data_IF_244455075873
#
_entry.id   IF_244455075873
#
_cell.length_a   1.000
_cell.length_b   1.000
_cell.length_c   1.000
_cell.angle_alpha   90.00
_cell.angle_beta   90.00
_cell.angle_gamma   90.00
#
_symmetry.space_group_name_H-M   'P 1'
#
loop_
_entity.id
_entity.type
_entity.pdbx_description
1 polymer ?
#
# COMPACT_ATOMS: atom_id res chain seq x y z
N UNK A 1 -6.30 -12.80 14.60
CA UNK A 1 -6.16 -12.60 13.59
C UNK A 1 -7.62 -12.88 13.05
N UNK A 2 -8.43 -11.66 12.42
CA UNK A 2 -9.62 -11.89 11.62
C UNK A 2 -9.84 -12.82 10.57
N UNK A 3 -8.74 -13.40 9.98
CA UNK A 3 -8.38 -14.34 8.82
C UNK A 3 -7.56 -15.41 9.08
N UNK A 4 -7.75 -16.64 8.51
CA UNK A 4 -7.23 -17.97 8.89
C UNK A 4 -5.91 -18.23 8.57
N UNK A 5 -4.96 -18.52 8.59
CA UNK A 5 -3.65 -19.47 8.25
C UNK A 5 -3.88 -19.97 6.33
N UNK A 6 -4.64 -20.22 6.24
CA UNK A 6 -4.63 -20.32 4.91
C UNK A 6 -5.32 -19.63 3.64
N UNK A 7 -6.35 -18.11 4.35
CA UNK A 7 -6.21 -17.13 3.60
C UNK A 7 -4.70 -16.62 3.13
N UNK A 8 -3.94 -16.16 4.82
CA UNK A 8 -2.89 -15.73 4.73
C UNK A 8 -1.71 -16.32 3.74
N UNK A 9 -1.75 -17.82 3.52
CA UNK A 9 -1.16 -18.32 2.70
C UNK A 9 -1.51 -18.24 1.31
N UNK A 10 -2.27 -17.96 1.11
CA UNK A 10 -2.38 -17.78 -0.27
C UNK A 10 -2.50 -16.38 -1.33
N UNK A 11 -2.47 -15.26 0.09
CA UNK A 11 -2.06 -13.89 -0.22
C UNK A 11 -0.60 -13.68 -0.48
N UNK A 12 0.40 -14.42 0.74
CA UNK A 12 1.51 -13.92 0.72
C UNK A 12 2.28 -15.10 -0.54
N UNK A 13 1.90 -16.03 -1.07
CA UNK A 13 2.45 -16.92 -1.77
C UNK A 13 3.56 -17.71 -1.14
N UNK A 14 4.42 -17.90 -0.01
CA UNK A 14 5.44 -18.47 0.20
C UNK A 14 6.34 -17.64 0.10
N UNK A 15 6.22 -16.65 -0.23
CA UNK A 15 7.18 -15.30 -0.29
C UNK A 15 8.01 -15.05 1.29
N UNK A 16 8.45 -15.90 1.61
CA UNK A 16 8.48 -15.27 3.17
C UNK A 16 10.31 -14.40 3.53
N UNK A 17 10.72 -13.96 2.24
CA UNK A 17 11.77 -12.95 2.17
C UNK A 17 11.18 -11.48 2.01
N UNK A 18 9.99 -11.35 1.53
CA UNK A 18 9.21 -10.15 1.13
C UNK A 18 8.87 -9.57 2.59
N UNK A 19 8.14 -7.81 1.60
CA UNK A 19 7.32 -7.66 3.10
C UNK A 19 5.91 -8.15 3.27
N UNK A 20 5.15 -8.99 2.34
CA UNK A 20 4.11 -9.72 2.76
C UNK A 20 4.10 -9.84 3.90
N UNK A 21 4.95 -10.77 4.55
CA UNK A 21 4.74 -11.67 5.78
C UNK A 21 4.52 -10.35 6.91
N UNK A 22 4.92 -9.30 6.76
CA UNK A 22 4.79 -7.94 7.49
C UNK A 22 3.31 -7.28 7.63
N UNK A 23 2.96 -7.19 5.88
CA UNK A 23 1.98 -6.21 5.57
C UNK A 23 0.75 -6.99 5.33
N UNK A 24 0.26 -7.69 5.36
CA UNK A 24 -0.61 -8.77 4.81
C UNK A 24 -1.58 -8.85 6.54
N UNK A 25 -0.89 -9.49 7.19
CA UNK A 25 -1.63 -9.77 8.20
C UNK A 25 -2.10 -8.23 9.08
N UNK A 26 -1.51 -7.36 8.92
CA UNK A 26 -2.39 -5.97 8.94
C UNK A 26 -3.28 -5.40 8.41
N UNK A 27 -3.21 -5.33 6.85
CA UNK A 27 -3.74 -4.98 6.00
C UNK A 27 -5.37 -5.83 6.10
N UNK A 28 -5.40 -7.29 6.45
CA UNK A 28 -6.44 -8.05 6.72
C UNK A 28 -6.75 -7.73 7.94
N UNK A 29 -5.96 -7.38 9.04
CA UNK A 29 -6.75 -7.27 10.79
C UNK A 29 -7.90 -5.56 10.56
N UNK A 30 -7.26 -4.98 9.68
CA UNK A 30 -8.14 -3.99 9.79
C UNK A 30 -8.91 -3.55 8.38
N UNK A 31 -9.22 -4.64 7.59
CA UNK A 31 -10.34 -4.55 6.40
C UNK A 31 -11.52 -4.01 7.17
N UNK A 32 -12.82 -3.38 7.17
CA UNK A 32 -14.25 -3.37 7.49
C UNK A 32 -14.87 -4.87 7.43
N UNK A 33 -15.90 -4.72 8.19
CA UNK A 33 -16.41 -6.20 7.53
C UNK A 33 -17.46 -5.96 6.53
N UNK A 34 -17.36 -7.04 5.84
CA UNK A 34 -17.69 -7.50 4.05
C UNK A 34 -19.67 -7.38 4.65
N UNK A 35 -20.77 -6.52 3.83
CA UNK A 35 -20.10 -6.27 2.83
C UNK A 35 -19.51 -4.94 2.75
N UNK A 36 -18.50 -4.53 2.01
CA UNK A 36 -17.82 -3.03 1.66
C UNK A 36 -17.55 -2.91 0.46
N UNK A 37 -17.19 -1.87 0.14
CA UNK A 37 -16.86 -1.70 -1.33
C UNK A 37 -15.07 -1.65 -1.28
N UNK A 38 -13.92 -2.13 -1.73
CA UNK A 38 -12.90 -2.11 -2.05
C UNK A 38 -11.77 -1.95 -3.39
N UNK A 39 -11.18 -0.83 -3.29
CA UNK A 39 -10.25 -0.16 -4.01
C UNK A 39 -8.69 -0.88 -4.03
N UNK A 40 -8.48 -1.64 -4.71
CA UNK A 40 -6.65 -1.98 -4.50
C UNK A 40 -6.32 -1.38 -5.37
N UNK A 41 -5.48 -0.50 -5.00
CA UNK A 41 -4.25 0.40 -5.92
C UNK A 41 -3.33 0.04 -6.66
N UNK A 42 -2.96 -0.33 -7.76
CA UNK A 42 -1.65 -1.64 -8.07
C UNK A 42 -1.79 -2.74 -7.87
N UNK A 43 -2.83 -3.74 -7.74
CA UNK A 43 -3.65 -4.91 -7.71
C UNK A 43 -2.30 -6.09 -8.07
N UNK A 44 -1.88 -5.27 -9.41
CA UNK A 44 -2.08 -6.60 -10.84
C UNK A 44 -0.77 -7.87 -10.35
N UNK A 45 -0.22 -7.38 -9.01
CA UNK A 45 1.10 -9.19 -8.97
C UNK A 45 0.24 -9.68 -7.73
N UNK A 46 -0.76 -9.46 -7.01
CA UNK A 46 -1.32 -10.17 -6.00
C UNK A 46 -2.63 -10.96 -6.28
N UNK A 47 -2.92 -11.92 -5.47
CA UNK A 47 -4.02 -12.41 -5.24
C UNK A 47 -4.90 -12.00 -4.36
N UNK A 48 -4.60 -10.83 -3.60
CA UNK A 48 -5.17 -10.05 -2.33
C UNK A 48 -6.55 -10.34 -2.95
N UNK A 49 -6.56 -9.40 -3.96
CA UNK A 49 -8.01 -9.12 -4.75
C UNK A 49 -9.48 -9.81 -5.02
N UNK A 50 -8.48 -11.04 -5.11
CA UNK A 50 -9.16 -12.21 -6.03
C UNK A 50 -9.82 -12.91 -4.35
N UNK A 51 -8.70 -12.92 -3.56
CA UNK A 51 -9.62 -13.60 -1.67
C UNK A 51 -10.46 -12.71 -1.67
N UNK A 52 -10.28 -11.61 -1.39
CA UNK A 52 -11.28 -10.20 -1.06
C UNK A 52 -12.38 -10.35 -1.53
N UNK A 53 -12.89 -10.36 -3.05
CA UNK A 53 -14.06 -10.75 -3.31
C UNK A 53 -14.71 -12.24 -2.81
N UNK A 54 -13.72 -13.31 -2.65
CA UNK A 54 -14.47 -14.17 -2.08
C UNK A 54 -14.68 -14.15 -0.48
N UNK A 55 -14.43 -13.00 0.20
CA UNK A 55 -14.90 -13.16 1.92
C UNK A 55 -16.09 -12.08 1.61
N UNK A 56 -16.51 -12.05 0.32
CA UNK A 56 -17.48 -10.93 0.14
C UNK A 56 -17.51 -9.77 -0.12
N UNK A 57 -16.30 -9.03 -0.34
CA UNK A 57 -15.96 -7.63 -0.74
C UNK A 57 -16.72 -7.26 -1.95
N UNK A 58 -17.16 -6.52 -2.39
CA UNK A 58 -17.51 -5.95 -3.85
C UNK A 58 -16.15 -4.73 -3.92
N UNK A 59 -15.02 -6.00 -4.60
CA UNK A 59 -13.66 -5.59 -4.49
C UNK A 59 -13.87 -5.49 -5.95
N UNK A 60 -12.37 -4.68 -6.36
CA UNK A 60 -12.23 -3.74 -7.41
C UNK A 60 -10.55 -3.34 -7.65
N UNK A 61 -10.27 -3.10 -8.61
CA UNK A 61 -8.56 -3.21 -8.96
C UNK A 61 -8.08 -2.49 -9.91
N UNK A 62 -7.25 -1.71 -9.81
CA UNK A 62 -6.79 -0.70 -11.03
C UNK A 62 -4.85 -1.02 -10.51
N UNK A 63 -4.26 -0.65 -11.44
CA UNK A 63 -2.99 -0.74 -11.95
C UNK A 63 -2.53 -0.24 -13.26
N UNK A 64 -1.45 0.52 -13.55
CA UNK A 64 -0.86 1.31 -14.64
C UNK A 64 -0.67 0.32 -15.70
N UNK A 65 -0.15 -1.12 -15.13
CA UNK A 65 -0.10 -2.57 -16.62
C UNK A 65 -1.02 -3.01 -16.21
N UNK A 66 -1.21 -4.21 -17.38
CA UNK A 66 -2.13 -4.99 -17.42
C UNK A 66 -1.47 -6.33 -17.42
N UNK A 67 -1.13 -6.93 -16.29
CA UNK A 67 -0.23 -8.11 -16.01
C UNK A 67 -0.94 -9.50 -16.74
N UNK A 68 -2.05 -9.62 -17.19
CA UNK A 68 -3.03 -10.34 -17.13
C UNK A 68 -3.70 -11.31 -15.70
N UNK A 69 -4.23 -10.10 -15.26
CA UNK A 69 -4.82 -10.30 -14.47
C UNK A 69 -6.29 -10.72 -14.22
N UNK A 70 -6.59 -12.55 -13.94
CA UNK A 70 -7.86 -12.98 -14.50
C UNK A 70 -8.73 -12.54 -13.59
N UNK A 71 -9.06 -11.36 -13.33
CA UNK A 71 -10.45 -10.35 -12.28
C UNK A 71 -11.06 -9.40 -13.55
N UNK A 72 -12.21 -10.01 -13.53
CA UNK A 72 -13.21 -9.26 -14.31
C UNK A 72 -13.57 -7.22 -13.96
N UNK A 73 -13.16 -7.03 -12.45
CA UNK A 73 -13.31 -5.87 -11.82
C UNK A 73 -12.32 -5.00 -12.12
N UNK A 74 -11.12 -5.55 -12.88
CA UNK A 74 -9.61 -5.11 -12.82
C UNK A 74 -9.73 -3.90 -14.16
N UNK A 75 -9.17 -2.73 -13.65
CA UNK A 75 -8.88 -1.71 -14.65
C UNK A 75 -7.85 -0.97 -14.77
N UNK A 76 -7.47 -1.02 -16.06
CA UNK A 76 -6.07 -0.41 -16.09
C UNK A 76 -6.06 1.21 -15.89
N UNK A 77 -5.59 1.75 -15.18
CA UNK A 77 -5.52 2.92 -14.88
C UNK A 77 -4.37 3.12 -14.15
N UNK A 78 -4.26 4.98 -14.09
CA UNK A 78 -3.05 5.16 -13.31
C UNK A 78 -3.54 5.87 -12.14
N UNK A 79 -2.87 5.33 -10.69
CA UNK A 79 -3.46 5.63 -9.74
C UNK A 79 -3.21 7.64 -9.27
N UNK A 80 -2.46 8.14 -10.39
CA UNK A 80 -2.74 9.75 -10.09
C UNK A 80 -3.76 10.07 -10.48
N UNK A 81 -5.03 9.20 -11.53
CA UNK A 81 -6.24 9.98 -11.86
C UNK A 81 -6.84 8.60 -12.09
N UNK A 82 -7.38 7.95 -10.60
CA UNK A 82 -9.06 6.87 -10.21
C UNK A 82 -10.16 7.20 -11.53
N UNK A 83 -10.05 6.20 -12.17
CA UNK A 83 -11.41 6.06 -13.02
C UNK A 83 -12.64 6.31 -12.42
N UNK A 84 -12.69 6.65 -11.26
CA UNK A 84 -14.08 6.36 -10.27
C UNK A 84 -14.28 7.67 -9.09
N UNK A 85 -15.91 7.80 -9.62
CA UNK A 85 -16.66 9.11 -8.60
C UNK A 85 -15.76 9.57 -7.18
N UNK A 86 -16.12 10.40 -6.50
CA UNK A 86 -15.64 10.69 -5.27
C UNK A 86 -16.78 9.79 -4.65
N UNK A 87 -16.22 9.47 -3.21
CA UNK A 87 -16.93 8.51 -2.10
C UNK A 87 -17.62 7.43 -2.70
N UNK A 88 -16.60 6.74 -3.50
CA UNK A 88 -17.08 5.59 -3.95
C UNK A 88 -16.89 4.36 -3.35
N UNK A 89 -16.15 4.73 -2.55
CA UNK A 89 -15.13 3.09 -1.76
C UNK A 89 -15.19 3.49 -0.46
N UNK A 90 -15.90 2.08 0.44
CA UNK A 90 -15.72 2.02 2.08
C UNK A 90 -14.61 1.64 2.61
N UNK A 91 -13.06 1.37 1.23
CA UNK A 91 -11.92 1.12 1.73
C UNK A 91 -10.92 0.83 0.49
N UNK A 92 -9.98 1.66 0.60
CA UNK A 92 -8.74 1.64 -0.10
C UNK A 92 -7.22 0.94 0.08
N UNK A 93 -7.16 0.21 -0.63
CA UNK A 93 -5.72 -0.64 0.15
C UNK A 93 -4.22 0.33 -1.21
N UNK A 94 -3.34 0.21 -0.86
CA UNK A 94 -2.23 0.36 -1.30
C UNK A 94 -1.28 -0.61 -0.92
N UNK A 95 -0.65 -1.26 -1.20
CA UNK A 95 0.07 -2.06 -0.58
C UNK A 95 1.62 -2.56 -1.20
N UNK A 96 2.44 -1.58 -0.87
CA UNK A 96 3.98 -1.51 -1.16
C UNK A 96 3.95 -1.18 -2.96
N UNK A 97 3.63 0.00 -2.93
CA UNK A 97 3.09 0.18 -4.28
C UNK A 97 3.57 1.53 -4.59
N UNK A 98 3.10 2.24 -3.76
CA UNK A 98 3.37 3.88 -3.63
C UNK A 98 4.83 4.58 -3.92
N UNK A 99 5.90 3.78 -3.26
CA UNK A 99 7.20 3.70 -3.33
C UNK A 99 7.80 3.84 -4.55
N UNK A 100 7.08 3.32 -5.80
CA UNK A 100 7.54 3.17 -6.85
C UNK A 100 7.09 4.42 -8.04
N UNK A 101 6.24 4.97 -7.37
CA UNK A 101 5.49 5.95 -8.04
C UNK A 101 6.29 7.67 -8.35
N UNK A 102 6.32 7.55 -10.03
CA UNK A 102 7.10 8.68 -10.25
C UNK A 102 9.03 8.58 -10.19
N UNK A 103 9.24 7.40 -10.16
CA UNK A 103 10.31 6.72 -10.16
C UNK A 103 10.60 6.29 -11.09
N UNK A 104 11.82 7.11 -12.11
CA UNK A 104 12.23 6.16 -13.43
C UNK A 104 12.88 4.56 -13.42
N UNK A 105 13.13 4.06 -14.97
CA UNK A 105 13.29 3.05 -14.60
C UNK A 105 12.92 1.49 -14.05
N UNK A 106 11.80 1.47 -12.76
CA UNK A 106 11.36 0.44 -12.44
C UNK A 106 10.80 -1.00 -13.13
N UNK A 107 10.85 -1.96 -12.31
CA UNK A 107 10.61 -2.85 -12.75
C UNK A 107 9.95 -3.31 -13.49
N UNK A 108 8.58 -2.17 -12.85
CA UNK A 108 7.29 -2.10 -13.44
C UNK A 108 6.96 -1.04 -15.19
N UNK A 109 8.03 -0.13 -15.48
CA UNK A 109 7.45 0.31 -16.21
C UNK A 109 8.71 1.46 -16.28
N UNK A 110 8.96 2.18 -17.21
CA UNK A 110 9.89 2.41 -18.35
C UNK A 110 9.74 4.22 -18.41
N UNK A 111 9.61 4.59 -17.80
CA UNK A 111 9.51 6.34 -17.36
C UNK A 111 10.20 6.63 -17.51
N UNK A 112 10.70 8.01 -18.46
CA UNK A 112 12.18 8.52 -18.53
C UNK A 112 12.20 9.95 -18.15
N UNK A 113 11.03 10.28 -17.23
CA UNK A 113 10.83 11.61 -16.42
C UNK A 113 10.42 11.32 -14.70
N UNK A 114 11.56 11.69 -14.11
CA UNK A 114 11.11 11.81 -12.77
C UNK A 114 10.32 12.71 -12.43
N UNK A 115 8.96 12.19 -11.82
CA UNK A 115 7.64 12.79 -11.44
C UNK A 115 7.76 12.86 -9.30
N UNK A 116 8.45 13.64 -8.75
CA UNK A 116 8.31 13.51 -7.83
C UNK A 116 7.41 13.89 -6.85
N UNK A 117 5.89 14.18 -7.57
CA UNK A 117 4.60 14.91 -6.99
C UNK A 117 4.17 13.18 -7.36
N UNK A 118 4.50 12.62 -7.89
CA UNK A 118 3.18 11.72 -7.99
C UNK A 118 2.88 10.66 -7.19
N UNK A 119 3.52 9.94 -5.93
CA UNK A 119 2.69 9.49 -4.89
C UNK A 119 1.84 10.66 -4.06
N UNK A 120 1.87 12.15 -4.50
CA UNK A 120 1.47 13.16 -3.73
C UNK A 120 -0.60 13.16 -3.93
N UNK A 121 0.11 13.39 -5.86
CA UNK A 121 -1.55 13.07 -6.53
C UNK A 121 -2.06 11.66 -6.49
N UNK A 122 -1.31 10.49 -5.79
CA UNK A 122 -2.12 9.04 -6.16
C UNK A 122 -2.56 9.23 -4.88
N UNK A 123 -2.06 10.00 -3.49
CA UNK A 123 -2.78 9.54 -1.93
C UNK A 123 -4.12 10.32 -2.54
N UNK A 124 -3.67 11.82 -2.97
CA UNK A 124 -5.05 12.79 -2.75
C UNK A 124 -5.90 11.65 -3.83
N UNK A 125 -5.80 11.30 -4.88
CA UNK A 125 -6.91 10.57 -5.95
C UNK A 125 -7.63 9.22 -4.99
N UNK A 126 -6.55 8.47 -4.16
CA UNK A 126 -7.04 7.49 -2.83
C UNK A 126 -7.97 8.29 -2.07
N UNK A 127 -7.37 9.22 -1.71
CA UNK A 127 -9.07 9.87 -0.78
C UNK A 127 -10.09 10.13 -1.28
N UNK A 128 -9.62 11.19 -3.01
CA UNK A 128 -11.09 11.35 -3.25
C UNK A 128 -12.02 10.68 -3.53
N UNK A 129 -11.69 9.67 -3.99
CA UNK A 129 -12.72 8.22 -4.16
C UNK A 129 -13.06 7.65 -2.90
N UNK A 130 -12.72 7.61 -2.16
CA UNK A 130 -12.95 7.29 -0.08
C UNK A 130 -14.21 8.13 -0.04
N UNK A 131 -14.71 7.26 0.88
CA UNK A 131 -16.08 7.46 1.27
C UNK A 131 -15.71 8.36 2.30
N UNK A 132 -16.53 9.13 3.34
CA UNK A 132 -16.13 10.49 4.95
C UNK A 132 -15.76 9.36 5.79
N UNK A 133 -16.42 8.29 6.08
CA UNK A 133 -16.35 7.51 6.79
C UNK A 133 -15.48 6.21 6.62
N UNK A 134 -14.82 6.68 5.56
CA UNK A 134 -14.13 4.97 4.76
C UNK A 134 -12.14 5.47 5.46
N UNK A 135 -11.60 4.22 4.92
CA UNK A 135 -10.22 4.25 5.58
C UNK A 135 -9.39 3.75 3.95
N UNK A 136 -8.16 4.17 4.25
CA UNK A 136 -7.01 3.93 3.39
C UNK A 136 -6.06 3.05 4.32
N UNK A 137 -5.80 1.80 4.13
CA UNK A 137 -4.86 0.75 4.59
C UNK A 137 -3.49 1.06 3.36
N UNK A 138 -2.20 1.40 4.06
CA UNK A 138 -1.10 1.95 3.17
C UNK A 138 -0.31 1.46 3.95
N UNK A 139 0.64 0.56 2.77
CA UNK A 139 2.09 -0.04 3.75
C UNK A 139 3.67 0.12 2.74
N UNK A 140 4.49 0.82 3.10
CA UNK A 140 5.60 1.56 2.65
C UNK A 140 6.97 0.91 3.52
N UNK A 141 7.74 1.03 2.44
CA UNK A 141 9.39 0.92 3.00
C UNK A 141 9.56 1.90 4.08
N UNK A 142 9.95 1.57 5.51
CA UNK A 142 9.82 3.05 6.38
C UNK A 142 11.56 2.71 6.89
N UNK A 143 11.96 4.04 6.86
CA UNK A 143 13.58 4.22 7.09
C UNK A 143 14.31 5.48 7.28
N UNK A 144 15.45 5.46 6.33
CA UNK A 144 16.10 6.45 5.59
C UNK A 144 17.28 5.21 4.70
N UNK A 145 17.32 6.12 3.39
CA UNK A 145 18.00 6.18 2.50
C UNK A 145 18.89 6.95 2.41
N UNK A 146 20.55 6.58 1.68
CA UNK A 146 20.80 7.85 1.42
C UNK A 146 20.02 8.01 -0.26
N UNK A 147 19.79 9.48 -0.02
CA UNK A 147 19.25 10.54 -1.38
C UNK A 147 17.65 9.97 -1.00
N UNK A 148 17.07 9.39 -0.09
CA UNK A 148 15.46 8.93 0.18
C UNK A 148 15.37 7.82 -0.89
N UNK A 149 15.58 7.17 -2.03
CA UNK A 149 15.23 5.83 -2.47
C UNK A 149 16.97 4.86 -2.91
N UNK A 150 16.68 3.83 -2.89
CA UNK A 150 17.70 3.09 -3.39
C UNK A 150 17.12 2.61 -5.26
N UNK A 151 17.86 2.46 -5.90
CA UNK A 151 17.05 1.80 -7.36
C UNK A 151 16.03 2.36 -7.82
N UNK A 152 15.01 1.79 -7.76
CA UNK A 152 13.72 1.94 -7.98
C UNK A 152 12.65 1.91 -6.91
N UNK A 153 12.81 1.98 -5.39
CA UNK A 153 12.47 2.20 -4.06
C UNK A 153 12.24 3.69 -3.57
N UNK A 154 12.03 4.23 -3.38
CA UNK A 154 11.42 5.36 -2.28
C UNK A 154 11.26 4.97 -0.86
N UNK A 155 12.40 5.33 -0.19
CA UNK A 155 11.94 4.96 1.50
C UNK A 155 11.18 6.27 1.55
N UNK A 156 10.17 5.91 2.99
CA UNK A 156 9.18 7.02 3.48
C UNK A 156 10.05 7.32 5.17
N UNK A 157 10.03 8.86 5.88
CA UNK A 157 10.21 8.61 7.15
C UNK A 157 9.56 9.27 7.62
N UNK A 158 9.15 9.47 8.94
CA UNK A 158 8.27 10.30 9.58
C UNK A 158 7.64 11.68 9.15
N UNK A 159 8.83 12.12 8.46
CA UNK A 159 8.47 13.65 7.95
C UNK A 159 7.59 13.81 6.83
N UNK A 160 7.95 12.64 5.66
CA UNK A 160 8.16 12.60 4.27
C UNK A 160 6.00 11.85 4.47
N UNK A 161 6.00 10.68 5.11
CA UNK A 161 4.69 10.68 5.71
C UNK A 161 3.92 11.47 5.99
N UNK A 162 4.19 12.22 7.02
CA UNK A 162 3.13 13.92 7.46
C UNK A 162 3.04 14.01 5.90
N UNK A 163 4.21 15.12 5.38
CA UNK A 163 3.28 15.35 4.17
C UNK A 163 2.36 14.73 3.06
N UNK A 164 2.51 13.18 2.91
CA UNK A 164 1.73 12.75 2.34
C UNK A 164 0.10 12.91 2.90
N UNK A 165 0.21 12.65 4.55
CA UNK A 165 -1.49 12.83 4.82
C UNK A 165 -1.71 13.44 5.02
N UNK A 166 -1.22 15.20 5.07
CA UNK A 166 -1.56 16.27 5.59
C UNK A 166 -1.85 16.89 4.28
N UNK A 167 -1.14 16.49 2.94
CA UNK A 167 -1.60 16.96 1.22
C UNK A 167 -3.15 16.40 1.00
N UNK A 168 -3.73 15.21 1.38
CA UNK A 168 -5.02 14.47 1.27
C UNK A 168 -5.94 14.25 2.58
N UNK A 169 -5.96 15.29 3.10
CA UNK A 169 -6.65 15.75 4.53
C UNK A 169 -6.72 14.90 5.38
N UNK A 170 -5.50 13.77 5.86
CA UNK A 170 -5.74 12.67 6.13
C UNK A 170 -5.00 12.26 8.03
N UNK A 171 -6.04 11.74 8.33
CA UNK A 171 -5.24 11.26 9.78
C UNK A 171 -4.41 10.08 9.96
N UNK A 172 -3.55 9.58 10.91
CA UNK A 172 -3.73 8.26 11.52
C UNK A 172 -4.36 7.38 11.96
N UNK A 173 -5.21 7.00 12.06
CA UNK A 173 -5.97 5.97 13.23
C UNK A 173 -4.92 5.02 13.90
N UNK A 174 -4.35 4.37 13.25
CA UNK A 174 -3.20 3.09 13.61
C UNK A 174 -1.81 3.10 12.33
N UNK A 175 -1.12 2.38 13.02
CA UNK A 175 0.41 2.41 12.57
C UNK A 175 0.59 1.26 13.15
N UNK A 176 1.55 0.48 12.58
CA UNK A 176 2.83 -0.21 12.87
C UNK A 176 3.67 -0.58 12.11
N UNK A 177 4.85 -0.73 12.64
CA UNK A 177 6.31 -0.54 12.13
C UNK A 177 7.23 -2.15 12.44
N UNK A 178 7.43 -2.62 11.39
CA UNK A 178 8.56 -3.87 11.76
C UNK A 178 9.58 -4.16 11.30
N UNK A 179 10.47 -4.46 11.58
CA UNK A 179 11.66 -4.66 10.84
C UNK A 179 12.38 -6.24 10.82
N UNK A 180 12.88 -6.37 9.69
CA UNK A 180 13.54 -7.68 9.31
C UNK A 180 14.18 -8.57 10.04
N UNK A 181 15.05 -9.06 11.33
CA UNK A 181 15.85 -9.37 11.34
C UNK A 181 15.51 -11.20 11.95
N UNK A 182 17.05 -11.96 11.52
CA UNK A 182 16.68 -13.14 11.45
C UNK A 182 15.87 -14.04 10.44
N UNK A 183 14.75 -13.36 9.75
CA UNK A 183 14.09 -13.58 9.16
C UNK A 183 12.82 -14.04 9.20
N UNK A 184 12.75 -13.00 10.59
CA UNK A 184 11.40 -12.46 11.50
C UNK A 184 11.20 -11.18 11.19
N UNK A 185 9.92 -10.79 11.13
CA UNK A 185 9.54 -9.99 10.99
C UNK A 185 9.05 -9.43 12.68
N UNK A 186 9.59 -8.32 13.30
CA UNK A 186 9.40 -8.17 14.55
C UNK A 186 8.88 -6.59 15.07
N UNK A 187 8.30 -5.90 15.67
CA UNK A 187 7.49 -5.06 15.96
C UNK A 187 8.36 -3.77 16.89
N UNK A 188 8.69 -2.83 16.16
CA UNK A 188 9.87 -1.81 16.64
C UNK A 188 8.89 -0.15 16.68
N UNK A 189 9.50 0.57 17.23
CA UNK A 189 8.93 1.71 17.43
C UNK A 189 9.41 2.74 16.79
N UNK A 190 8.44 3.53 16.37
CA UNK A 190 8.90 4.64 15.10
C UNK A 190 10.43 4.94 15.23
N UNK A 191 10.77 5.39 16.21
CA UNK A 191 12.24 6.24 16.69
C UNK A 191 13.24 5.14 16.51
N UNK A 192 13.14 3.93 16.93
CA UNK A 192 13.87 3.02 15.93
C UNK A 192 13.99 2.85 14.03
N UNK A 193 12.61 2.29 14.19
CA UNK A 193 12.50 2.83 12.47
C UNK A 193 13.28 3.85 11.69
N UNK A 194 13.08 4.86 12.29
CA UNK A 194 13.68 6.03 11.94
C UNK A 194 15.07 5.90 11.19
N UNK A 195 15.65 5.23 12.15
CA UNK A 195 17.31 4.82 12.22
C UNK A 195 17.86 3.85 11.31
N UNK A 196 16.93 3.27 10.67
CA UNK A 196 17.07 1.82 9.82
C UNK A 196 17.81 2.23 8.36
N UNK A 197 19.41 2.53 8.09
CA UNK A 197 19.45 2.65 6.90
C UNK A 197 19.70 1.27 6.34
N UNK A 198 18.76 1.69 5.39
CA UNK A 198 18.42 0.68 3.80
C UNK A 198 19.04 0.58 3.04
N UNK A 199 19.84 -0.09 2.57
CA UNK A 199 20.81 -0.37 1.59
C UNK A 199 20.11 -0.69 0.13
N UNK A 200 20.21 -2.12 0.25
CA UNK A 200 19.16 -2.81 -1.28
C UNK A 200 18.17 -3.69 -1.15
N UNK A 201 17.59 -3.93 0.04
CA UNK A 201 16.37 -4.29 0.42
C UNK A 201 15.58 -3.66 1.40
N UNK A 202 13.91 -3.65 1.55
CA UNK A 202 12.99 -3.20 2.18
C UNK A 202 13.36 -4.10 3.56
N UNK A 203 14.06 -3.51 4.72
CA UNK A 203 14.47 -3.99 5.87
C UNK A 203 13.20 -3.72 7.14
N UNK A 204 12.74 -2.74 6.65
CA UNK A 204 11.90 -2.04 7.48
C UNK A 204 10.49 -1.40 6.87
N UNK A 205 9.36 -1.93 7.37
CA UNK A 205 8.34 -1.55 6.83
C UNK A 205 7.31 -1.19 7.93
N UNK A 206 6.39 0.00 7.17
CA UNK A 206 5.45 0.90 7.75
C UNK A 206 4.16 0.57 7.68
N UNK A 207 2.90 -0.09 8.48
CA UNK A 207 1.50 -0.21 8.02
C UNK A 207 0.73 0.97 9.00
N UNK A 208 0.03 1.44 7.85
CA UNK A 208 -1.17 2.47 8.27
C UNK A 208 -2.36 2.33 7.98
N UNK A 209 -3.46 2.69 8.53
CA UNK A 209 -4.80 2.98 8.56
C UNK A 209 -5.11 4.57 8.74
N UNK A 210 -5.47 5.18 7.51
CA UNK A 210 -5.82 6.07 7.14
C UNK A 210 -7.27 6.89 7.06
N UNK A 211 -7.56 8.11 7.59
CA UNK A 211 -9.39 8.32 7.68
C UNK A 211 -8.87 9.94 7.30
N UNK A 212 -10.12 10.06 6.57
CA UNK A 212 -10.48 12.09 6.20
C UNK A 212 -10.43 12.53 7.63
N UNK A 213 -9.90 13.88 7.74
CA UNK A 213 -10.47 14.53 8.16
C UNK A 213 -11.48 15.45 8.40
N UNK A 214 -12.58 15.21 9.41
CA UNK A 214 -14.11 15.67 9.40
C UNK A 214 -14.05 16.92 9.84
#
# INVERSE_FOLDING_TARGET
>A
MKYDAEILGKIIGGDLYSERPAEIPFVLDNLPEPPAKLLDVSCSYSPFLLEMDKQGFDACGIDLLDYGVPYSKFIKADARNIPFEDKSFDVVTCISSLEHYGLVETPYHSDTTLDTEAPFTAIKEMARVLKDDGIIILTLPFGCAEGGWVAWIKFYNSALIKQLIDIADLNIIKKQIKILKDNTWEEISEKEGEKILTTNRVSCNICLVLKKIC
#
